data_IF_608299583602
#
_entry.id   IF_608299583602
#
_cell.length_a   1.000
_cell.length_b   1.000
_cell.length_c   1.000
_cell.angle_alpha   90.00
_cell.angle_beta   90.00
_cell.angle_gamma   90.00
#
_symmetry.space_group_name_H-M   'P 1'
#
loop_
_entity.id
_entity.type
_entity.pdbx_description
1 polymer ?
#
# COMPACT_ATOMS: atom_id res chain seq x y z
N UNK A 1 25.23 19.56 -1.48
CA UNK A 1 25.04 18.14 -0.29
C UNK A 1 24.25 17.37 -1.46
N UNK A 2 24.25 16.19 -1.37
CA UNK A 2 23.67 15.10 -1.53
C UNK A 2 23.06 14.55 -1.10
N UNK A 3 21.48 14.43 -1.12
CA UNK A 3 20.00 14.41 -0.44
C UNK A 3 19.60 13.13 -1.19
N UNK A 4 20.04 11.25 -0.83
CA UNK A 4 19.41 10.29 -1.60
C UNK A 4 18.12 10.45 -1.40
N UNK A 5 17.22 10.35 -2.53
CA UNK A 5 15.75 10.04 -2.35
C UNK A 5 15.71 8.77 -2.59
N UNK A 6 14.80 7.92 -2.05
CA UNK A 6 14.87 6.78 -1.90
C UNK A 6 13.13 6.42 -2.34
N UNK A 7 12.46 5.89 -3.63
CA UNK A 7 11.47 5.36 -3.48
C UNK A 7 10.97 3.98 -3.89
N UNK A 8 10.43 3.32 -2.56
CA UNK A 8 10.02 2.16 -2.73
C UNK A 8 8.68 2.26 -3.12
N UNK A 9 8.49 1.08 -3.76
CA UNK A 9 7.29 0.72 -4.29
C UNK A 9 6.90 -1.00 -3.34
N UNK A 10 5.94 -1.04 -2.65
CA UNK A 10 5.44 -2.40 -1.84
C UNK A 10 4.89 -3.22 -2.67
N UNK A 11 3.90 -3.28 -3.67
CA UNK A 11 3.48 -4.07 -4.38
C UNK A 11 3.38 -4.72 -5.56
N UNK A 12 4.53 -3.47 -6.45
CA UNK A 12 4.77 -3.54 -8.07
C UNK A 12 6.32 -3.71 -8.48
N UNK A 13 6.34 -3.77 -9.88
CA UNK A 13 7.59 -3.57 -10.17
C UNK A 13 8.23 -2.42 -10.57
N UNK A 14 9.61 -2.61 -10.12
CA UNK A 14 9.91 -1.36 -10.67
C UNK A 14 9.99 -0.29 -11.77
N UNK A 15 9.43 0.86 -12.17
CA UNK A 15 9.17 1.74 -12.99
C UNK A 15 9.89 3.28 -13.23
N UNK A 16 10.45 3.23 -14.31
CA UNK A 16 11.39 4.15 -14.27
C UNK A 16 10.96 5.83 -14.23
N UNK A 17 9.57 5.14 -14.83
CA UNK A 17 8.97 6.99 -15.58
C UNK A 17 8.94 7.58 -13.85
N UNK A 18 8.77 6.87 -12.96
CA UNK A 18 8.58 7.55 -11.42
C UNK A 18 10.34 8.61 -11.24
N UNK A 19 10.96 8.15 -11.67
CA UNK A 19 12.22 8.84 -11.73
C UNK A 19 12.29 10.30 -12.53
N UNK A 20 11.53 10.32 -13.51
CA UNK A 20 10.87 11.51 -14.25
C UNK A 20 10.30 12.70 -14.35
N UNK A 21 9.67 12.44 -13.04
CA UNK A 21 8.40 13.38 -12.58
C UNK A 21 7.51 13.22 -11.04
N UNK A 22 7.46 13.83 -10.63
CA UNK A 22 6.99 14.26 -9.24
C UNK A 22 7.34 14.62 -8.63
N UNK A 23 6.84 14.57 -6.72
CA UNK A 23 7.30 15.55 -5.76
C UNK A 23 9.21 14.84 -5.67
N UNK A 24 9.08 13.64 -5.35
CA UNK A 24 10.55 13.44 -5.22
C UNK A 24 11.59 14.07 -6.47
N UNK A 25 11.39 13.66 -7.82
CA UNK A 25 11.83 14.01 -9.41
C UNK A 25 11.97 16.00 -8.75
N UNK A 26 11.47 16.87 -8.06
CA UNK A 26 11.29 18.10 -7.85
C UNK A 26 12.07 18.50 -6.90
N UNK A 27 12.10 17.84 -5.66
CA UNK A 27 12.83 17.88 -4.44
C UNK A 27 14.58 17.42 -5.07
N UNK A 28 14.33 16.60 -5.47
CA UNK A 28 15.93 15.91 -5.65
C UNK A 28 16.47 16.84 -6.89
N UNK A 29 15.97 17.64 -7.48
CA UNK A 29 16.49 18.54 -8.53
C UNK A 29 17.15 20.13 -7.52
N UNK A 30 15.66 20.37 -6.91
CA UNK A 30 16.26 21.66 -6.23
C UNK A 30 16.90 21.31 -5.20
N UNK A 31 17.74 20.45 -4.75
CA UNK A 31 18.35 19.91 -3.41
C UNK A 31 19.56 19.40 -4.21
N UNK A 32 19.56 18.94 -5.47
CA UNK A 32 20.87 18.37 -5.70
C UNK A 32 20.74 17.33 -5.54
N UNK A 33 19.91 16.28 -5.30
CA UNK A 33 19.96 14.98 -5.01
C UNK A 33 19.79 13.79 -6.09
N UNK A 34 20.20 13.19 -5.66
CA UNK A 34 20.39 11.55 -6.21
C UNK A 34 19.23 11.03 -5.66
N UNK A 35 18.69 10.13 -7.17
CA UNK A 35 17.54 9.85 -6.52
C UNK A 35 17.59 7.96 -6.87
N UNK A 36 17.22 7.16 -6.20
CA UNK A 36 16.96 5.64 -5.92
C UNK A 36 15.53 5.30 -6.14
N UNK A 37 15.87 4.23 -6.97
CA UNK A 37 14.15 2.99 -7.05
C UNK A 37 14.24 2.13 -6.36
N UNK A 38 13.97 1.33 -5.20
CA UNK A 38 14.39 0.29 -4.57
C UNK A 38 13.21 -0.65 -4.83
N UNK A 39 12.94 -2.27 -5.20
CA UNK A 39 12.60 -2.96 -5.64
C UNK A 39 12.08 -4.06 -4.37
N UNK A 40 10.72 -4.04 -3.79
CA UNK A 40 10.69 -5.21 -2.65
C UNK A 40 10.64 -6.66 -3.55
N UNK A 41 11.67 -7.40 -1.81
CA UNK A 41 11.18 -8.91 -2.31
C UNK A 41 9.90 -9.33 -2.77
N UNK A 42 9.88 -10.26 -3.47
CA UNK A 42 8.30 -10.73 -4.09
C UNK A 42 7.90 -9.99 -5.29
N UNK A 43 8.37 -8.69 -5.41
CA UNK A 43 8.00 -8.25 -6.62
C UNK A 43 8.82 -7.64 -7.11
N UNK A 44 8.43 -7.81 -8.56
CA UNK A 44 9.37 -7.98 -10.08
C UNK A 44 10.27 -8.64 -10.09
N UNK A 45 11.80 -8.45 -10.22
CA UNK A 45 12.64 -9.35 -10.40
C UNK A 45 13.52 -10.30 -9.26
N UNK A 46 13.03 -9.37 -7.98
CA UNK A 46 14.09 -9.61 -6.87
C UNK A 46 13.26 -10.33 -6.25
N UNK A 47 13.00 -11.89 -6.08
CA UNK A 47 12.64 -13.12 -5.37
C UNK A 47 13.33 -13.92 -4.99
N UNK A 48 13.27 -14.06 -4.05
CA UNK A 48 13.64 -14.90 -3.22
C UNK A 48 14.07 -16.41 -3.33
N UNK A 49 12.66 -17.27 -4.45
CA UNK A 49 12.56 -18.15 -4.53
C UNK A 49 11.84 -18.05 -6.09
N UNK A 50 11.88 -19.32 -6.76
CA UNK A 50 11.36 -18.98 -8.33
C UNK A 50 10.02 -19.19 -8.83
N UNK A 51 9.33 -19.95 -7.54
CA UNK A 51 7.84 -19.72 -6.88
C UNK A 51 7.51 -19.49 -5.49
N UNK A 52 6.12 -19.08 -5.88
CA UNK A 52 5.56 -18.37 -4.54
C UNK A 52 4.71 -19.76 -3.61
N UNK A 53 4.88 -21.12 -3.63
CA UNK A 53 4.31 -21.54 -3.09
C UNK A 53 4.24 -20.99 -1.77
N UNK A 54 3.28 -21.15 -0.23
CA UNK A 54 2.64 -20.79 0.69
C UNK A 54 4.42 -20.87 1.83
N UNK A 55 5.11 -22.24 1.28
CA UNK A 55 6.06 -21.89 2.37
C UNK A 55 7.23 -21.34 1.64
N UNK A 56 7.37 -20.78 0.67
CA UNK A 56 8.41 -20.00 -0.11
C UNK A 56 8.29 -18.31 0.42
N UNK A 57 6.63 -18.32 0.56
CA UNK A 57 6.14 -16.84 1.12
C UNK A 57 6.53 -16.52 2.52
N UNK A 58 6.71 -17.58 3.70
CA UNK A 58 6.93 -17.04 4.76
C UNK A 58 8.15 -16.19 4.85
N UNK A 59 9.17 -15.93 3.74
CA UNK A 59 10.35 -14.63 3.73
C UNK A 59 9.30 -13.37 3.26
N UNK A 60 8.34 -13.45 2.79
CA UNK A 60 7.67 -12.46 2.45
C UNK A 60 7.00 -11.84 3.53
N UNK A 61 7.67 -10.63 4.30
CA UNK A 61 6.78 -10.23 5.38
C UNK A 61 7.82 -8.53 5.66
N UNK A 62 6.85 -7.66 6.70
CA UNK A 62 7.17 -6.42 6.64
C UNK A 62 8.75 -6.42 7.12
N UNK A 63 9.36 -7.04 8.37
CA UNK A 63 10.45 -6.60 8.83
C UNK A 63 11.42 -7.40 7.89
N UNK A 64 11.48 -8.36 7.28
CA UNK A 64 12.54 -8.43 6.41
C UNK A 64 12.54 -7.81 5.06
N UNK A 65 11.63 -7.24 4.44
CA UNK A 65 11.85 -6.08 3.77
C UNK A 65 12.47 -4.55 4.42
N UNK A 66 11.79 -4.19 5.58
CA UNK A 66 12.34 -3.25 5.91
C UNK A 66 13.92 -3.82 6.28
N UNK A 67 14.39 -4.85 6.52
CA UNK A 67 16.02 -5.26 6.63
C UNK A 67 16.53 -4.70 5.79
N UNK A 68 16.14 -5.36 4.48
CA UNK A 68 16.70 -5.43 2.96
C UNK A 68 16.70 -4.10 2.69
N UNK A 69 16.11 -3.11 2.77
CA UNK A 69 15.75 -1.59 2.63
C UNK A 69 17.33 -0.92 3.52
N UNK A 70 17.32 -1.22 5.13
CA UNK A 70 18.15 -0.62 5.84
C UNK A 70 19.47 -1.28 4.91
N UNK A 71 20.01 -2.44 4.70
CA UNK A 71 21.25 -3.13 4.15
C UNK A 71 21.60 -2.17 2.83
N UNK A 72 20.70 -2.01 2.03
CA UNK A 72 20.59 -1.36 0.84
C UNK A 72 21.37 0.39 1.22
N UNK A 73 20.27 0.83 2.11
CA UNK A 73 20.81 2.33 2.98
C UNK A 73 22.27 2.09 3.01
N UNK A 74 22.47 1.25 4.22
CA UNK A 74 24.06 1.42 4.09
C UNK A 74 24.97 0.47 3.54
N UNK A 75 24.63 -0.16 2.48
CA UNK A 75 25.58 -0.25 1.55
C UNK A 75 25.71 0.89 -0.08
N UNK A 76 25.00 1.19 0.01
CA UNK A 76 25.16 3.23 -0.14
C UNK A 76 26.23 3.89 0.15
N UNK A 77 25.89 4.11 1.81
CA UNK A 77 26.23 4.84 2.71
C UNK A 77 27.94 4.24 2.48
N UNK A 78 28.83 3.46 1.74
CA UNK A 78 29.96 2.68 2.30
C UNK A 78 30.30 3.59 0.81
N UNK A 79 30.08 3.88 0.04
CA UNK A 79 30.77 4.91 -1.28
C UNK A 79 31.30 6.05 -1.03
N UNK A 80 32.26 6.54 -1.31
CA UNK A 80 32.32 7.88 -0.29
C UNK A 80 31.66 8.99 -1.24
N UNK A 81 31.35 8.75 -2.44
CA UNK A 81 30.07 10.10 -2.79
C UNK A 81 28.78 9.96 -1.71
N UNK A 82 28.22 9.15 -1.03
CA UNK A 82 27.29 9.22 -0.44
C UNK A 82 27.47 8.79 0.97
N UNK A 83 28.55 8.81 1.06
CA UNK A 83 28.77 8.72 2.95
C UNK A 83 28.13 9.60 4.23
N UNK A 84 28.62 10.42 3.84
CA UNK A 84 27.69 11.80 4.63
C UNK A 84 26.22 12.55 3.96
N UNK A 85 26.10 12.01 2.83
CA UNK A 85 24.57 11.97 2.49
C UNK A 85 23.28 11.92 3.08
N UNK A 86 22.61 13.34 3.51
CA UNK A 86 21.36 12.59 4.57
C UNK A 86 20.53 11.76 3.28
N UNK A 87 19.85 10.66 3.89
CA UNK A 87 18.54 9.97 3.06
C UNK A 87 17.32 10.42 3.52
N UNK A 88 16.57 10.65 2.15
CA UNK A 88 14.84 11.03 2.53
C UNK A 88 14.28 9.63 2.24
N UNK A 89 13.30 9.47 2.63
CA UNK A 89 12.07 8.05 2.25
C UNK A 89 11.29 8.84 1.30
N UNK A 90 10.60 8.23 0.02
CA UNK A 90 9.29 8.28 -0.73
C UNK A 90 8.72 7.25 -0.66
N UNK A 91 7.59 7.04 0.08
CA UNK A 91 6.54 5.98 -0.16
C UNK A 91 4.89 6.18 -0.70
N UNK A 92 4.74 5.38 -2.04
CA UNK A 92 3.00 5.80 -1.98
C UNK A 92 2.63 4.25 -1.42
N UNK A 93 1.22 4.48 -1.33
CA UNK A 93 0.10 3.00 -0.77
C UNK A 93 0.89 2.38 0.31
N UNK A 94 1.00 1.24 0.20
CA UNK A 94 1.89 0.03 0.98
C UNK A 94 3.68 0.51 0.95
N UNK A 95 3.75 1.27 -0.29
CA UNK A 95 5.20 1.86 0.07
C UNK A 95 5.27 3.07 1.20
N UNK A 96 4.06 3.72 1.43
CA UNK A 96 4.17 4.26 2.53
C UNK A 96 3.75 3.91 3.68
N UNK A 97 3.36 2.68 4.22
CA UNK A 97 3.64 2.14 5.56
C UNK A 97 5.20 2.27 5.50
N UNK A 98 5.65 1.20 4.05
CA UNK A 98 7.12 0.63 4.96
C UNK A 98 7.81 1.85 5.04
N UNK A 99 7.72 2.93 4.38
CA UNK A 99 8.86 3.76 4.69
C UNK A 99 8.87 4.90 6.32
N UNK A 100 7.34 4.75 6.41
CA UNK A 100 6.84 5.33 8.09
C UNK A 100 7.53 4.03 8.82
N UNK A 101 6.97 2.89 8.89
CA UNK A 101 7.71 1.78 9.76
C UNK A 101 9.25 1.33 9.36
N UNK A 102 9.98 1.99 8.52
CA UNK A 102 11.17 2.03 8.35
C UNK A 102 11.57 3.21 9.40
N UNK A 103 11.48 4.09 8.90
CA UNK A 103 11.64 5.31 10.36
C UNK A 103 11.41 5.00 11.55
N UNK A 104 10.63 4.50 11.85
CA UNK A 104 10.61 3.90 13.37
C UNK A 104 11.32 2.99 13.60
N UNK A 105 11.65 1.99 12.93
CA UNK A 105 12.56 0.72 13.13
C UNK A 105 14.19 1.28 13.19
N UNK A 106 14.67 1.95 11.76
CA UNK A 106 15.82 2.27 11.83
C UNK A 106 16.14 3.78 11.80
N UNK A 107 15.58 4.49 12.77
CA UNK A 107 15.95 6.41 13.02
C UNK A 107 16.95 6.35 12.33
N UNK A 108 18.06 6.30 12.86
CA UNK A 108 19.48 6.50 12.50
C UNK A 108 19.87 6.58 11.09
N UNK A 109 19.75 5.86 10.30
CA UNK A 109 19.74 5.65 8.69
C UNK A 109 19.02 6.55 7.31
N UNK A 110 17.86 7.36 8.11
CA UNK A 110 17.20 8.41 7.25
C UNK A 110 16.82 9.51 8.21
N UNK A 111 16.60 10.73 7.69
CA UNK A 111 16.47 12.08 7.49
C UNK A 111 15.13 12.02 7.99
N UNK A 112 14.31 11.56 6.77
CA UNK A 112 12.90 11.91 6.98
C UNK A 112 12.43 11.18 6.33
N UNK A 113 10.98 10.86 6.03
CA UNK A 113 10.01 10.20 5.12
C UNK A 113 9.20 10.81 4.90
N UNK A 114 8.53 11.02 3.26
CA UNK A 114 7.14 11.64 3.13
C UNK A 114 6.52 10.14 2.52
N UNK A 115 5.62 10.06 3.18
CA UNK A 115 4.39 8.74 2.77
C UNK A 115 2.96 9.77 2.32
N UNK A 116 2.82 9.03 1.30
CA UNK A 116 1.22 9.14 0.87
C UNK A 116 0.25 8.32 0.57
N UNK A 117 -0.85 8.48 0.97
CA UNK A 117 -1.72 7.32 0.88
C UNK A 117 -1.81 6.38 1.77
N UNK A 118 -0.72 6.13 2.91
CA UNK A 118 -0.56 4.78 3.30
C UNK A 118 -1.04 4.71 4.39
N UNK A 119 -1.78 3.06 4.35
CA UNK A 119 -2.83 2.74 5.20
C UNK A 119 -2.08 1.84 6.44
N UNK A 120 -1.12 3.03 7.75
CA UNK A 120 -0.44 2.31 7.86
C UNK A 120 -1.15 1.65 9.09
N UNK A 121 -2.26 1.56 9.55
CA UNK A 121 -2.89 0.45 10.70
C UNK A 121 -3.62 -0.30 9.92
N UNK A 122 -3.19 -1.70 10.29
CA UNK A 122 -3.56 -3.20 9.57
C UNK A 122 -5.54 -3.15 10.31
N UNK A 123 -6.08 -3.62 9.65
CA UNK A 123 -7.50 -3.56 9.70
C UNK A 123 -8.20 -5.14 8.62
N UNK A 124 -8.77 -5.79 9.59
CA UNK A 124 -9.81 -6.88 9.16
C UNK A 124 -10.90 -6.28 8.49
N UNK A 125 -11.74 -6.49 9.46
CA UNK A 125 -13.05 -5.70 8.53
C UNK A 125 -13.22 -3.74 8.42
N UNK A 126 -12.61 -3.59 6.94
CA UNK A 126 -12.30 -2.32 6.48
C UNK A 126 -13.85 -1.91 6.01
N UNK A 127 -14.75 -1.67 6.58
CA UNK A 127 -15.99 -0.94 5.67
C UNK A 127 -15.79 0.63 5.29
N UNK A 128 -15.23 1.31 6.19
CA UNK A 128 -14.51 2.16 5.62
C UNK A 128 -13.91 2.91 4.32
N UNK A 129 -13.81 1.70 3.46
CA UNK A 129 -12.77 1.84 2.61
C UNK A 129 -14.09 2.15 1.60
N UNK A 130 -14.97 1.35 1.40
CA UNK A 130 -16.60 1.24 0.64
C UNK A 130 -17.24 2.82 1.00
N UNK A 131 -17.56 2.84 2.56
CA UNK A 131 -18.32 4.17 3.02
C UNK A 131 -17.43 5.28 2.16
N UNK A 132 -16.01 5.42 2.22
CA UNK A 132 -15.33 6.56 1.51
C UNK A 132 -15.43 6.88 -0.07
N UNK A 133 -15.51 5.75 -0.69
CA UNK A 133 -15.93 5.61 -1.93
C UNK A 133 -16.84 6.13 -1.98
N UNK A 134 -18.13 5.29 -1.54
CA UNK A 134 -19.48 6.24 -1.64
C UNK A 134 -19.74 7.47 -1.38
N UNK A 135 -19.09 8.30 0.04
CA UNK A 135 -19.06 9.60 0.33
C UNK A 135 -18.59 10.32 -1.30
N UNK A 136 -17.54 9.85 -2.00
CA UNK A 136 -16.40 10.51 -2.95
C UNK A 136 -17.50 10.42 -3.71
N UNK A 137 -18.50 9.09 -4.57
CA UNK A 137 -19.74 9.60 -5.65
C UNK A 137 -20.47 10.60 -5.04
N UNK A 138 -21.19 10.83 -4.02
CA UNK A 138 -22.01 11.71 -3.64
C UNK A 138 -21.42 12.97 -4.00
N UNK A 139 -20.03 13.19 -3.13
CA UNK A 139 -19.27 14.60 -3.38
C UNK A 139 -18.84 15.26 -4.35
N UNK A 140 -18.63 14.21 -5.58
CA UNK A 140 -17.95 14.39 -7.11
C UNK A 140 -19.26 14.33 -8.05
N UNK A 141 -19.90 13.46 -7.29
CA UNK A 141 -21.45 12.99 -8.66
C UNK A 141 -22.30 13.83 -8.46
N UNK A 142 -22.69 14.22 -7.20
CA UNK A 142 -24.04 14.02 -6.23
C UNK A 142 -24.94 12.85 -6.49
N UNK A 143 -26.20 13.42 -5.85
CA UNK A 143 -27.26 12.64 -5.93
C UNK A 143 -28.04 12.00 -7.13
N UNK A 144 -27.46 12.58 -7.99
CA UNK A 144 -28.07 12.09 -9.74
C UNK A 144 -26.65 10.61 -9.89
N UNK A 145 -25.54 11.13 -9.72
CA UNK A 145 -24.58 9.77 -9.44
C UNK A 145 -24.89 8.43 -8.74
N UNK A 146 -25.27 8.64 -7.48
CA UNK A 146 -25.61 7.69 -6.64
C UNK A 146 -26.99 6.70 -7.47
N UNK A 147 -27.74 7.94 -7.42
CA UNK A 147 -29.14 7.42 -8.68
C UNK A 147 -28.82 6.17 -9.46
N UNK A 148 -27.77 6.78 -10.77
CA UNK A 148 -27.39 6.07 -11.51
C UNK A 148 -26.66 4.29 -11.08
N UNK A 149 -26.19 4.74 -10.16
CA UNK A 149 -25.45 3.89 -9.72
C UNK A 149 -26.39 2.26 -8.57
N UNK A 150 -27.79 3.03 -8.63
CA UNK A 150 -28.71 2.38 -8.00
C UNK A 150 -29.95 1.78 -8.87
N UNK A 151 -30.30 2.57 -10.36
CA UNK A 151 -30.71 1.82 -10.87
C UNK A 151 -30.67 0.94 -11.90
N UNK A 152 -29.43 0.73 -12.58
CA UNK A 152 -28.99 -0.52 -13.03
C UNK A 152 -30.14 -1.30 -12.95
N UNK A 153 -29.81 -2.30 -13.74
CA UNK A 153 -30.62 -3.71 -13.22
C UNK A 153 -29.96 -4.51 -13.03
N UNK A 154 -28.44 -4.73 -12.35
CA UNK A 154 -27.63 -5.38 -11.73
C UNK A 154 -26.41 -4.50 -11.66
N UNK A 155 -25.88 -4.39 -9.82
CA UNK A 155 -24.76 -3.74 -9.78
C UNK A 155 -23.27 -3.88 -10.56
N UNK A 156 -22.91 -4.85 -10.84
CA UNK A 156 -22.05 -5.72 -11.73
C UNK A 156 -22.28 -4.77 -13.44
N UNK A 157 -23.08 -4.56 -13.85
CA UNK A 157 -23.26 -4.21 -15.17
C UNK A 157 -23.23 -2.73 -15.44
N UNK A 158 -23.37 -1.98 -14.04
CA UNK A 158 -23.03 -0.69 -13.45
C UNK A 158 -21.56 -0.27 -13.40
N UNK A 159 -21.19 -0.89 -12.81
CA UNK A 159 -20.36 -1.07 -12.60
C UNK A 159 -18.81 -1.31 -13.18
N UNK A 160 -19.10 -2.51 -14.28
CA UNK A 160 -18.53 -2.87 -15.54
C UNK A 160 -18.50 -1.84 -16.80
N UNK A 161 -20.28 -1.00 -16.72
CA UNK A 161 -19.79 0.05 -17.63
C UNK A 161 -19.28 1.20 -17.79
N UNK A 162 -19.44 1.35 -16.32
CA UNK A 162 -18.20 2.58 -15.95
C UNK A 162 -16.49 2.06 -15.90
N UNK A 163 -16.13 1.11 -15.41
CA UNK A 163 -15.13 0.63 -15.90
C UNK A 163 -14.92 0.83 -17.65
N UNK A 164 -15.43 -0.04 -17.93
CA UNK A 164 -15.42 -0.32 -19.51
C UNK A 164 -15.20 1.48 -20.03
N UNK A 165 -16.32 2.03 -19.78
CA UNK A 165 -15.99 3.32 -20.34
C UNK A 165 -14.61 4.17 -20.03
N UNK A 166 -14.43 4.00 -18.51
CA UNK A 166 -13.57 5.35 -18.19
C UNK A 166 -11.75 4.54 -18.40
N UNK A 167 -11.72 3.31 -18.13
CA UNK A 167 -10.15 2.76 -18.35
C UNK A 167 -10.17 2.08 -19.65
N UNK A 168 -11.07 2.04 -20.65
CA UNK A 168 -11.16 1.37 -21.52
C UNK A 168 -10.88 0.09 -22.13
N UNK A 169 -11.48 -0.43 -21.29
CA UNK A 169 -11.42 -1.83 -21.23
C UNK A 169 -12.13 -2.52 -22.00
N UNK A 170 -11.72 -3.41 -22.83
CA UNK A 170 -12.08 -4.22 -24.09
C UNK A 170 -12.71 -5.37 -23.89
N UNK A 171 -12.17 -6.20 -22.95
CA UNK A 171 -12.53 -7.56 -22.12
C UNK A 171 -13.09 -7.48 -21.12
N UNK A 172 -13.94 -8.60 -20.70
CA UNK A 172 -14.55 -8.63 -19.45
C UNK A 172 -13.63 -9.15 -18.78
N UNK A 173 -13.32 -9.02 -17.28
CA UNK A 173 -12.76 -9.40 -16.20
C UNK A 173 -13.76 -10.55 -15.65
N UNK A 174 -12.98 -12.25 -15.36
CA UNK A 174 -13.49 -12.86 -14.38
C UNK A 174 -13.75 -12.79 -13.42
N UNK A 175 -15.19 -12.24 -12.82
CA UNK A 175 -15.15 -12.05 -11.14
C UNK A 175 -15.53 -13.36 -10.46
N UNK A 176 -15.84 -14.61 -11.30
CA UNK A 176 -16.12 -15.46 -10.57
C UNK A 176 -14.85 -15.80 -9.12
N UNK A 177 -15.72 -16.39 -8.15
CA UNK A 177 -15.07 -17.27 -7.23
C UNK A 177 -13.90 -17.76 -7.30
N UNK A 178 -14.17 -18.78 -8.20
CA UNK A 178 -12.86 -19.93 -9.10
C UNK A 178 -11.85 -18.97 -9.15
N UNK A 179 -12.38 -17.89 -10.67
CA UNK A 179 -11.30 -17.22 -11.32
C UNK A 179 -10.26 -15.89 -10.25
N UNK A 180 -10.90 -15.67 -9.06
CA UNK A 180 -10.14 -15.32 -8.07
C UNK A 180 -9.17 -16.08 -7.11
N UNK A 181 -9.18 -17.32 -6.98
CA UNK A 181 -8.52 -18.46 -6.21
C UNK A 181 -7.84 -18.65 -7.42
N UNK A 182 -7.85 -19.00 -8.61
CA UNK A 182 -7.29 -19.09 -9.42
C UNK A 182 -5.83 -18.12 -9.53
N UNK A 183 -6.04 -16.77 -9.47
CA UNK A 183 -5.38 -15.70 -9.82
C UNK A 183 -4.79 -15.61 -8.54
N UNK A 184 -5.52 -15.78 -7.05
CA UNK A 184 -4.02 -15.57 -6.24
C UNK A 184 -3.41 -17.59 -6.02
N UNK A 185 -4.00 -18.30 -6.73
CA UNK A 185 -2.62 -19.08 -6.82
C UNK A 185 -1.85 -19.27 -7.73
N UNK A 186 -1.97 -18.52 -8.50
CA UNK A 186 -0.32 -18.07 -9.26
C UNK A 186 0.52 -18.82 -9.13
N UNK A 187 1.96 -19.30 -9.63
CA UNK A 187 2.86 -19.73 -8.65
C UNK A 187 4.01 -18.71 -8.94
N UNK A 188 3.66 -17.33 -9.77
CA UNK A 188 4.51 -16.37 -9.39
C UNK A 188 3.84 -15.03 -9.71
N UNK A 189 3.30 -14.48 -8.91
CA UNK A 189 2.92 -13.20 -9.02
C UNK A 189 2.30 -12.05 -8.07
N UNK A 190 2.42 -10.98 -8.57
CA UNK A 190 2.80 -9.67 -7.69
C UNK A 190 1.10 -9.85 -6.75
N UNK A 191 -0.24 -10.45 -7.51
CA UNK A 191 -1.12 -10.21 -6.83
C UNK A 191 -1.33 -11.41 -5.71
N UNK A 192 -0.52 -12.49 -6.38
CA UNK A 192 -0.47 -13.77 -5.11
C UNK A 192 0.47 -13.54 -3.78
N UNK A 193 1.65 -12.68 -3.99
CA UNK A 193 2.29 -11.94 -3.39
C UNK A 193 1.45 -11.15 -2.59
N UNK A 194 0.49 -9.83 -2.35
CA UNK A 194 0.13 -9.23 -2.25
C UNK A 194 -0.95 -9.86 -1.25
N UNK A 195 -1.88 -10.69 -1.59
CA UNK A 195 -2.94 -11.30 -0.87
C UNK A 195 -2.40 -11.78 0.00
N UNK A 196 -1.14 -12.79 0.31
CA UNK A 196 -0.09 -13.65 1.26
C UNK A 196 -0.46 -12.38 2.34
N UNK A 197 0.43 -11.68 2.18
CA UNK A 197 0.18 -10.29 2.99
C UNK A 197 -0.81 -9.56 3.38
N UNK A 198 -1.80 -9.54 2.96
CA UNK A 198 -3.01 -9.41 3.26
C UNK A 198 -3.61 -10.14 4.52
N UNK A 199 -3.29 -11.78 4.17
CA UNK A 199 -3.88 -12.63 5.01
C UNK A 199 -2.82 -12.84 6.47
N UNK A 200 -1.48 -12.64 6.04
CA UNK A 200 -0.62 -12.71 6.95
C UNK A 200 0.12 -11.79 7.64
N UNK A 201 -0.41 -10.13 7.09
CA UNK A 201 0.23 -8.94 7.89
C UNK A 201 -0.68 -7.83 8.12
N UNK A 202 -1.92 -7.34 7.14
CA UNK A 202 -2.22 -6.20 6.92
C UNK A 202 -3.96 -6.23 7.08
N UNK A 203 -4.90 -7.56 6.55
CA UNK A 203 -5.54 -7.55 6.57
C UNK A 203 -6.17 -6.86 5.44
N UNK A 204 -6.87 -5.63 5.89
CA UNK A 204 -7.51 -4.41 4.80
C UNK A 204 -8.53 -5.14 3.54
N UNK A 205 -9.05 -6.23 4.22
CA UNK A 205 -10.16 -6.71 3.28
C UNK A 205 -11.45 -5.76 3.51
N UNK A 206 -11.49 -4.87 2.59
CA UNK A 206 -12.29 -4.02 1.83
C UNK A 206 -13.98 -4.76 1.92
N UNK A 207 -14.60 -4.58 3.00
CA UNK A 207 -15.51 -5.62 3.40
C UNK A 207 -16.95 -4.39 3.37
N UNK A 208 -17.76 -5.04 2.69
CA UNK A 208 -19.44 -3.93 2.52
C UNK A 208 -19.83 -3.40 3.85
N UNK A 209 -20.29 -1.99 3.33
CA UNK A 209 -20.93 -1.50 4.76
C UNK A 209 -22.53 -2.10 4.71
N UNK A 210 -22.59 -2.43 5.92
CA UNK A 210 -24.40 -2.76 5.99
C UNK A 210 -24.88 -2.37 5.72
N UNK A 211 -25.05 -0.67 6.02
CA UNK A 211 -26.41 0.35 5.70
C UNK A 211 -25.82 1.39 5.06
N UNK A 212 -26.40 2.03 4.03
CA UNK A 212 -26.59 3.57 3.62
C UNK A 212 -25.63 3.82 2.38
N UNK A 213 -25.09 3.03 2.12
CA UNK A 213 -24.48 3.13 0.86
C UNK A 213 -24.96 2.02 -0.89
N UNK A 214 -24.03 2.53 -1.57
CA UNK A 214 -24.53 1.90 -2.56
C UNK A 214 -23.85 0.37 -2.84
N UNK A 215 -23.29 0.32 -1.91
CA UNK A 215 -22.50 -1.41 -1.84
C UNK A 215 -23.72 -2.06 -0.70
N UNK A 216 -24.70 -1.77 -0.40
CA UNK A 216 -25.25 -2.68 0.53
C UNK A 216 -26.23 -3.85 -0.08
N UNK A 217 -26.12 -3.83 -1.88
CA UNK A 217 -26.33 -4.85 -2.00
C UNK A 217 -25.20 -6.50 -2.36
N UNK A 218 -23.71 -6.02 -1.68
CA UNK A 218 -22.87 -6.95 -1.42
C UNK A 218 -22.51 -7.49 -0.97
N UNK A 219 -23.78 -8.10 0.03
CA UNK A 219 -24.02 -8.97 1.55
C UNK A 219 -23.11 -10.02 1.73
N UNK A 220 -21.91 -10.47 0.63
CA UNK A 220 -21.47 -11.53 0.41
C UNK A 220 -19.82 -11.50 0.84
N UNK A 221 -20.12 -9.66 0.51
CA UNK A 221 -18.36 -9.13 0.66
C UNK A 221 -18.01 -8.72 2.43
N UNK A 222 -17.83 -10.27 2.82
CA UNK A 222 -17.55 -10.17 4.55
C UNK A 222 -16.37 -10.45 4.85
N UNK A 223 -15.99 -10.78 6.02
CA UNK A 223 -14.48 -10.73 6.59
C UNK A 223 -14.55 -12.45 5.58
N UNK A 224 -15.35 -13.49 5.84
CA UNK A 224 -15.62 -14.87 6.00
C UNK A 224 -15.26 -15.17 3.97
N UNK A 225 -15.26 -14.38 3.31
CA UNK A 225 -15.31 -14.02 2.05
C UNK A 225 -13.66 -14.06 1.69
N UNK A 226 -13.47 -13.39 2.62
CA UNK A 226 -11.05 -12.54 2.12
C UNK A 226 -10.67 -13.93 3.03
N UNK A 227 -11.43 -14.69 4.34
CA UNK A 227 -10.68 -15.62 4.81
C UNK A 227 -10.40 -16.57 4.25
N UNK A 228 -11.90 -17.27 3.55
CA UNK A 228 -11.81 -18.56 2.36
C UNK A 228 -11.08 -18.38 1.66
N UNK A 229 -10.79 -16.98 0.77
CA UNK A 229 -9.74 -16.84 -0.26
C UNK A 229 -8.21 -17.15 0.25
N UNK A 230 -7.79 -16.95 1.82
CA UNK A 230 -6.66 -17.37 2.11
C UNK A 230 -6.53 -18.54 2.70
N UNK A 231 -7.30 -19.13 2.72
CA UNK A 231 -7.60 -20.85 3.27
C UNK A 231 -7.35 -21.44 1.95
N UNK A 232 -7.94 -21.31 0.72
CA UNK A 232 -7.77 -21.57 -0.36
C UNK A 232 -6.45 -21.92 -1.21
N UNK A 233 -5.94 -20.13 -1.27
CA UNK A 233 -4.86 -19.87 -2.00
C UNK A 233 -3.59 -20.47 -1.35
N UNK A 234 -3.36 -20.60 -0.11
CA UNK A 234 -1.91 -20.75 0.85
C UNK A 234 -2.64 -21.82 1.22
N UNK A 235 -3.17 -21.77 2.55
CA UNK A 235 -2.99 -22.74 3.96
C UNK A 235 -4.72 -22.69 4.83
N UNK A 236 -5.19 -23.78 5.02
CA UNK A 236 -6.15 -24.19 5.69
C UNK A 236 -5.65 -23.37 6.95
N UNK A 237 -4.89 -23.07 7.93
CA UNK A 237 -4.38 -22.54 9.22
C UNK A 237 -4.61 -20.90 9.06
N UNK A 238 -5.21 -20.59 7.76
CA UNK A 238 -5.20 -18.75 7.39
C UNK A 238 -6.77 -18.51 7.91
N UNK A 239 -7.19 -19.36 8.82
CA UNK A 239 -8.55 -19.01 9.62
C UNK A 239 -8.57 -17.48 9.69
N UNK A 240 -9.74 -17.29 10.78
CA UNK A 240 -10.04 -15.95 10.86
C UNK A 240 -9.36 -15.25 11.99
N UNK A 241 -9.39 -15.99 13.46
CA UNK A 241 -8.29 -16.27 14.37
C UNK A 241 -6.76 -16.00 13.90
N UNK A 242 -6.06 -16.61 12.79
CA UNK A 242 -5.10 -16.20 12.25
C UNK A 242 -4.52 -14.75 12.05
N UNK A 243 -5.65 -14.56 11.01
CA UNK A 243 -5.65 -13.43 10.19
C UNK A 243 -5.96 -11.88 11.24
N UNK A 244 -7.12 -12.24 12.43
CA UNK A 244 -7.10 -10.85 13.71
C UNK A 244 -5.72 -10.82 14.37
N UNK A 245 -5.06 -11.77 14.36
CA UNK A 245 -3.78 -11.97 15.21
C UNK A 245 -2.77 -11.91 14.67
N UNK A 246 -2.48 -12.17 13.22
CA UNK A 246 -1.36 -11.23 12.18
C UNK A 246 -1.45 -9.39 12.48
N UNK A 247 -3.19 -9.41 12.25
CA UNK A 247 -3.08 -7.60 11.71
C UNK A 247 -2.61 -7.00 13.11
N UNK A 248 -3.13 -7.64 14.70
CA UNK A 248 -3.01 -7.18 15.58
C UNK A 248 -1.17 -7.19 16.06
N UNK A 249 -0.49 -7.97 15.45
CA UNK A 249 1.07 -8.29 15.68
C UNK A 249 1.54 -6.81 14.82
N UNK A 250 1.04 -6.50 13.93
CA UNK A 250 1.35 -5.45 13.06
C UNK A 250 1.01 -4.12 13.49
N UNK A 251 -0.16 -3.97 14.18
CA UNK A 251 -0.98 -2.96 14.75
C UNK A 251 0.09 -2.59 16.26
N UNK A 252 0.43 -3.51 17.01
CA UNK A 252 1.28 -3.94 17.86
C UNK A 252 2.82 -3.33 18.17
N UNK A 253 3.88 -3.27 16.75
CA UNK A 253 4.93 -3.47 16.33
C UNK A 253 5.61 -1.96 15.81
N UNK A 254 3.72 -1.62 14.88
CA UNK A 254 4.17 -0.15 14.49
C UNK A 254 3.04 0.73 15.14
N UNK A 255 2.04 0.75 16.00
CA UNK A 255 1.67 1.92 16.83
C UNK A 255 0.53 1.89 16.05
N UNK A 256 0.32 1.45 15.20
CA UNK A 256 -1.43 1.59 14.21
C UNK A 256 -1.13 2.65 13.69
N UNK A 257 -2.32 3.90 14.08
CA UNK A 257 -2.20 5.44 14.01
C UNK A 257 -1.71 6.20 14.69
N UNK A 258 -0.69 5.65 15.75
CA UNK A 258 -0.14 6.06 16.88
C UNK A 258 1.81 6.10 16.50
N UNK A 259 2.40 5.64 15.16
CA UNK A 259 3.61 5.35 15.16
C UNK A 259 4.38 6.37 15.57
N UNK A 260 5.43 5.88 16.88
CA UNK A 260 6.22 6.84 17.16
C UNK A 260 7.03 7.27 16.15
N UNK A 261 7.04 8.14 15.08
CA UNK A 261 8.25 8.24 14.45
C UNK A 261 8.22 10.33 14.49
N UNK A 262 9.67 10.73 14.17
CA UNK A 262 9.59 12.40 13.71
C UNK A 262 10.08 12.25 12.55
N UNK A 263 10.26 13.68 11.81
CA UNK A 263 10.42 14.41 11.05
C UNK A 263 9.68 13.29 9.66
N UNK A 264 8.69 12.86 9.97
CA UNK A 264 7.67 12.73 9.01
C UNK A 264 6.51 13.24 8.33
N UNK A 265 6.20 13.09 7.28
CA UNK A 265 4.90 13.62 6.54
C UNK A 265 4.56 12.31 5.68
N UNK A 266 2.75 12.20 6.07
CA UNK A 266 2.30 11.61 5.49
C UNK A 266 0.66 12.76 4.94
N UNK A 267 0.71 12.53 3.76
CA UNK A 267 -0.58 12.52 3.55
C UNK A 267 -1.35 11.97 2.38
N UNK A 268 -2.75 12.51 3.03
CA UNK A 268 -4.06 11.67 2.71
C UNK A 268 -4.54 12.48 1.64
N UNK A 269 -5.60 12.84 0.24
CA UNK A 269 -6.65 12.89 -0.22
C UNK A 269 -7.81 12.81 0.78
N UNK A 270 -8.67 13.76 0.67
CA UNK A 270 -10.12 13.86 1.16
C UNK A 270 -10.71 12.36 1.11
N UNK A 271 -10.79 12.23 -0.27
CA UNK A 271 -12.00 10.87 -0.78
C UNK A 271 -10.94 9.78 -1.04
N UNK A 272 -9.87 10.24 -0.75
CA UNK A 272 -8.70 8.36 -0.36
C UNK A 272 -9.10 8.02 0.55
N UNK A 273 -10.30 6.39 -0.15
CA UNK A 273 -10.28 5.69 0.83
C UNK A 273 -9.53 5.21 1.76
N UNK A 274 -8.03 5.28 2.00
CA UNK A 274 -7.09 4.10 2.17
C UNK A 274 -6.96 5.63 3.38
N UNK A 275 -7.41 6.75 3.85
CA UNK A 275 -7.04 7.97 4.63
C UNK A 275 -7.69 7.28 6.03
N UNK A 276 -8.33 6.68 5.89
CA UNK A 276 -9.55 5.50 7.19
C UNK A 276 -8.34 5.15 8.04
N UNK A 277 -6.96 4.80 7.58
CA UNK A 277 -6.28 3.39 7.64
C UNK A 277 -4.88 4.76 8.05
N UNK A 278 -4.75 6.22 7.92
CA UNK A 278 -3.56 6.70 7.94
C UNK A 278 -3.93 7.36 8.41
N UNK A 279 -2.68 8.55 8.89
CA UNK A 279 -2.64 9.65 9.61
C UNK A 279 -2.56 10.97 9.09
N UNK A 280 -3.34 12.41 9.10
CA UNK A 280 -2.76 13.62 8.50
C UNK A 280 -1.70 14.71 9.09
N UNK A 281 -0.64 14.32 8.61
CA UNK A 281 0.63 15.25 8.84
C UNK A 281 0.81 16.13 7.89
N UNK A 282 0.57 17.34 7.89
CA UNK A 282 0.89 17.88 6.55
C UNK A 282 1.94 18.82 6.36
N UNK A 283 2.85 18.52 5.22
CA UNK A 283 3.58 19.27 4.99
C UNK A 283 4.47 19.91 3.31
N UNK A 284 4.65 20.84 2.86
CA UNK A 284 5.20 20.93 1.73
C UNK A 284 6.66 22.37 2.48
N UNK A 285 7.08 22.43 3.12
CA UNK A 285 7.68 23.48 4.02
C UNK A 285 9.00 22.65 4.72
N UNK A 286 8.03 21.28 5.03
CA UNK A 286 8.96 20.67 5.91
C UNK A 286 10.21 19.93 5.26
N UNK A 287 10.28 19.47 4.23
CA UNK A 287 11.68 18.59 3.70
C UNK A 287 12.81 19.50 3.47
N UNK A 288 12.58 20.52 3.09
CA UNK A 288 13.44 21.48 2.89
C UNK A 288 13.96 22.48 4.15
N UNK A 289 13.80 22.54 5.25
CA UNK A 289 13.64 22.72 6.89
C UNK A 289 14.75 21.72 6.90
N UNK A 290 14.94 20.14 6.95
CA UNK A 290 14.84 19.26 7.29
C UNK A 290 16.52 19.48 6.52
N UNK A 291 17.11 19.45 5.22
CA UNK A 291 18.05 19.65 4.49
C UNK A 291 18.85 20.96 5.32
N UNK A 292 18.44 22.08 5.30
CA UNK A 292 19.04 22.95 5.68
C UNK A 292 19.29 23.05 7.69
N UNK A 293 18.68 22.32 8.08
CA UNK A 293 19.39 21.88 9.80
C UNK A 293 20.52 21.14 9.84
N UNK A 294 20.96 20.46 8.40
CA UNK A 294 22.35 19.72 8.84
C UNK A 294 23.52 20.69 8.09
N UNK A 295 23.60 22.06 8.22
CA UNK A 295 24.38 22.57 7.19
C UNK A 295 24.76 23.42 9.31
#
# INVERSE_FOLDING_TARGET
MLASLHRTWGEWNIAAGWLLGGNMFEMARENHGYQVYTEHRYYGETVPYANFTTENLRFLNVDQALADLAYFIQAMKQQPRFADSPVILYGGSYAANMVLWFKQRYPHLVLGTVASSGPIKGQVDFTGYLETVHEAFLSEGGEQCIDVIRQGNTPMEKIGGYIAQTAGLTTCWDMRYEALINTYSQPRSNSRAWYFQTCTEYGFFQTAPRIGTVFDPLVWLTVDFYVDICKKAFSERFDEEFVYDAVERVNLAFGGLEPDVNNTINIHGDIDPWHYLGTKIAARRIVASWLQSQE
#
